data_IF_353904174205
#
_entry.id   IF_353904174205
#
_cell.length_a   1.000
_cell.length_b   1.000
_cell.length_c   1.000
_cell.angle_alpha   90.00
_cell.angle_beta   90.00
_cell.angle_gamma   90.00
#
_symmetry.space_group_name_H-M   'P 1'
#
loop_
_entity.id
_entity.type
_entity.pdbx_description
1 polymer ?
#
# COMPACT_ATOMS: atom_id res chain seq x y z
N UNK A 1 6.48 5.65 16.05
CA UNK A 1 4.81 4.58 16.01
C UNK A 1 4.50 4.42 14.64
N UNK A 2 4.03 3.42 14.42
CA UNK A 2 3.04 2.78 13.92
C UNK A 2 1.64 2.38 14.02
N UNK A 3 0.51 3.10 13.81
CA UNK A 3 -0.55 2.47 14.13
C UNK A 3 -1.15 1.92 12.93
N UNK A 4 -1.23 0.75 12.64
CA UNK A 4 -1.77 0.02 11.67
C UNK A 4 -3.10 -0.75 12.28
N UNK A 5 -4.19 -1.49 11.40
CA UNK A 5 -5.41 -1.87 11.29
C UNK A 5 -5.38 -2.66 12.17
N UNK A 6 -3.83 -3.63 12.11
CA UNK A 6 -4.24 -4.68 13.35
C UNK A 6 -3.67 -4.56 14.64
N UNK A 7 -2.15 -4.14 14.47
CA UNK A 7 -1.19 -3.73 15.69
C UNK A 7 -0.91 -2.16 15.32
N UNK A 8 -0.73 -1.66 16.67
CA UNK A 8 -0.13 -0.11 16.59
C UNK A 8 1.54 -0.87 17.43
N UNK A 9 2.31 -0.56 16.72
CA UNK A 9 3.78 -1.15 17.13
C UNK A 9 4.93 0.33 17.51
N UNK A 10 5.67 -0.20 17.94
CA UNK A 10 6.28 0.75 18.95
C UNK A 10 8.30 0.92 18.52
N UNK A 11 8.63 1.47 18.08
CA UNK A 11 10.12 1.54 18.11
C UNK A 11 10.87 2.46 18.63
N UNK A 12 11.66 1.62 19.98
CA UNK A 12 12.61 2.91 20.41
C UNK A 12 14.15 3.13 19.56
N UNK A 13 14.27 4.06 19.15
CA UNK A 13 15.49 4.52 18.20
C UNK A 13 16.39 5.19 19.51
N UNK A 14 17.85 4.86 19.22
CA UNK A 14 18.99 5.95 19.77
C UNK A 14 18.92 6.95 18.61
N UNK A 15 19.01 8.09 18.42
CA UNK A 15 19.08 9.34 17.27
C UNK A 15 20.88 9.02 16.60
N UNK A 16 21.50 9.29 18.18
CA UNK A 16 22.92 9.36 18.38
C UNK A 16 23.74 7.99 17.02
N UNK A 17 23.12 6.81 17.90
CA UNK A 17 23.97 5.77 17.48
C UNK A 17 23.43 5.46 16.01
N UNK A 18 21.65 5.87 15.76
CA UNK A 18 21.38 5.06 15.02
C UNK A 18 20.64 3.63 15.05
N UNK A 19 20.20 3.26 16.38
CA UNK A 19 19.84 1.93 16.84
C UNK A 19 18.46 1.42 17.14
N UNK A 20 17.98 0.29 17.17
CA UNK A 20 16.85 0.00 17.62
C UNK A 20 17.15 -0.41 19.23
N UNK A 21 17.00 -0.02 20.21
CA UNK A 21 16.80 -0.35 21.13
C UNK A 21 15.72 -1.32 22.06
N UNK A 22 14.31 -0.95 22.01
CA UNK A 22 13.68 -1.62 21.70
C UNK A 22 12.33 -1.72 20.59
N UNK A 23 11.41 -2.40 20.97
CA UNK A 23 10.46 -2.87 20.56
C UNK A 23 9.05 -3.07 21.01
N UNK A 24 7.52 -2.43 20.74
CA UNK A 24 6.60 -3.22 21.68
C UNK A 24 5.47 -2.83 20.56
N UNK A 25 4.61 -3.74 20.86
CA UNK A 25 3.15 -4.04 19.96
C UNK A 25 1.96 -3.97 21.06
N UNK A 26 0.75 -3.25 20.17
CA UNK A 26 -0.53 -3.66 20.84
C UNK A 26 -1.52 -3.43 19.79
N UNK A 27 -2.46 -4.66 20.48
CA UNK A 27 -3.38 -4.55 19.22
C UNK A 27 -3.85 -3.18 19.21
N UNK A 28 -4.88 -2.60 17.76
CA UNK A 28 -5.10 -1.55 17.35
C UNK A 28 -6.33 -1.65 18.46
N UNK A 29 -6.49 -0.28 19.25
CA UNK A 29 -7.95 -0.05 19.39
C UNK A 29 -8.89 0.45 18.83
N UNK A 30 -9.64 -0.06 18.16
CA UNK A 30 -11.32 -0.02 17.51
C UNK A 30 -12.22 0.49 18.06
N UNK A 31 -12.13 -0.40 19.40
CA UNK A 31 -13.95 0.06 19.95
C UNK A 31 -13.63 1.33 21.21
N UNK A 32 -12.70 2.25 21.10
CA UNK A 32 -12.06 3.49 22.32
C UNK A 32 -11.09 4.15 21.71
N UNK A 33 -10.81 4.65 22.69
CA UNK A 33 -9.37 5.81 22.12
C UNK A 33 -8.05 5.56 21.30
N UNK A 34 -8.02 5.61 20.04
CA UNK A 34 -6.93 5.00 19.47
C UNK A 34 -5.27 4.97 20.04
N UNK A 35 -5.44 5.96 21.19
CA UNK A 35 -3.91 6.31 21.77
C UNK A 35 -3.80 5.24 23.31
N UNK A 36 -4.82 5.09 23.57
CA UNK A 36 -5.10 3.72 24.51
C UNK A 36 -4.24 2.14 23.94
N UNK A 37 -4.59 2.10 22.31
CA UNK A 37 -3.52 1.60 21.90
C UNK A 37 -1.95 1.68 21.46
N UNK A 38 -1.71 3.21 21.22
CA UNK A 38 -0.70 3.68 21.52
C UNK A 38 0.34 3.78 22.81
N UNK A 39 -0.39 3.99 24.03
CA UNK A 39 0.19 3.94 24.92
C UNK A 39 1.14 3.24 25.79
N UNK A 40 -0.24 1.71 25.56
CA UNK A 40 -0.22 0.51 25.93
C UNK A 40 1.34 -0.34 24.42
N UNK A 41 1.13 0.47 23.78
CA UNK A 41 2.64 -0.23 22.81
C UNK A 41 3.17 0.36 23.53
N UNK A 42 3.96 1.51 23.49
CA UNK A 42 5.14 2.40 24.09
C UNK A 42 5.31 2.16 25.69
N UNK A 43 4.22 1.01 26.34
CA UNK A 43 4.73 0.84 27.93
C UNK A 43 5.27 -0.28 27.50
N UNK A 44 5.07 -1.15 26.41
CA UNK A 44 5.35 -2.55 26.42
C UNK A 44 7.03 -3.11 25.56
N UNK A 45 7.32 -1.71 25.25
CA UNK A 45 8.64 -1.46 24.57
C UNK A 45 9.49 -1.44 26.37
N UNK A 46 8.81 -0.79 27.76
CA UNK A 46 9.97 -0.76 29.06
C UNK A 46 10.45 0.36 28.71
N UNK A 47 10.23 1.66 28.05
CA UNK A 47 10.91 3.33 28.05
C UNK A 47 10.18 4.47 27.64
N UNK A 48 10.38 5.23 28.39
CA UNK A 48 10.12 6.67 27.78
C UNK A 48 10.17 7.13 27.34
N UNK A 49 9.82 8.14 25.89
CA UNK A 49 10.70 8.41 24.97
C UNK A 49 10.33 9.65 25.25
N UNK A 50 11.56 10.41 24.45
CA UNK A 50 11.78 12.09 24.69
C UNK A 50 10.87 12.73 23.41
N UNK A 51 9.97 11.87 22.66
CA UNK A 51 9.61 12.38 21.35
C UNK A 51 9.21 11.34 20.65
N UNK A 52 7.90 11.56 20.17
CA UNK A 52 6.81 10.50 19.52
C UNK A 52 7.19 11.06 18.15
N UNK A 53 7.07 10.15 16.67
CA UNK A 53 6.88 10.14 15.81
C UNK A 53 5.94 9.02 15.01
N UNK A 54 4.70 9.30 14.86
CA UNK A 54 3.83 8.76 13.91
C UNK A 54 3.59 8.60 12.82
N UNK A 55 3.03 7.32 12.10
CA UNK A 55 2.68 6.60 11.45
C UNK A 55 0.92 6.56 11.30
N UNK A 56 0.15 6.31 11.22
CA UNK A 56 -0.93 5.63 11.05
C UNK A 56 -1.77 5.27 9.54
N UNK A 57 -2.21 3.79 9.51
CA UNK A 57 -3.00 3.37 8.51
C UNK A 57 -4.56 2.80 9.35
N UNK A 58 -4.45 3.03 10.63
CA UNK A 58 -5.70 2.92 11.46
C UNK A 58 -6.84 4.03 10.75
N UNK A 59 -8.28 3.72 10.04
CA UNK A 59 -9.45 4.61 9.83
C UNK A 59 -9.70 3.57 8.46
N UNK A 60 -8.55 3.08 7.67
CA UNK A 60 -9.06 2.42 6.65
C UNK A 60 -8.65 3.18 5.35
N UNK A 61 -8.35 2.82 4.45
CA UNK A 61 -7.46 3.37 2.88
C UNK A 61 -8.33 4.78 2.56
N UNK A 62 -7.65 5.76 2.03
CA UNK A 62 -8.54 6.96 1.31
C UNK A 62 -9.19 6.73 0.39
N UNK A 63 -10.94 7.03 0.56
CA UNK A 63 -12.01 6.55 -0.57
C UNK A 63 -11.60 8.36 -0.82
N UNK A 64 -11.22 8.27 -2.81
CA UNK A 64 -11.03 9.80 -3.14
C UNK A 64 -12.00 9.07 -4.58
N UNK A 65 -12.93 10.55 -4.87
CA UNK A 65 -13.48 10.80 -6.09
C UNK A 65 -12.67 11.89 -6.81
N UNK A 66 -12.38 11.42 -8.55
CA UNK A 66 -12.02 12.66 -9.30
C UNK A 66 -12.97 13.05 -9.93
N UNK A 67 -12.88 14.32 -10.28
CA UNK A 67 -13.89 15.14 -10.94
C UNK A 67 -13.00 16.04 -12.34
N UNK A 68 -13.14 16.06 -12.58
CA UNK A 68 -12.03 16.24 -14.31
C UNK A 68 -13.01 17.58 -15.33
N UNK A 69 -12.10 17.70 -16.32
CA UNK A 69 -12.61 18.75 -17.12
C UNK A 69 -13.49 17.76 -17.96
N UNK A 70 -12.43 17.30 -18.46
CA UNK A 70 -12.45 16.33 -19.71
C UNK A 70 -12.22 14.27 -19.55
N UNK A 71 -13.39 13.59 -19.41
CA UNK A 71 -12.73 12.15 -19.70
C UNK A 71 -11.32 11.55 -19.81
N UNK A 72 -10.90 11.59 -20.47
CA UNK A 72 -9.84 11.07 -21.06
C UNK A 72 -8.80 11.63 -20.84
N UNK A 73 -8.54 12.34 -21.02
CA UNK A 73 -7.35 13.62 -20.02
C UNK A 73 -7.22 14.55 -18.81
N UNK A 74 -8.14 15.01 -18.40
CA UNK A 74 -8.11 15.73 -16.70
C UNK A 74 -8.42 14.83 -15.65
N UNK A 75 -9.55 14.21 -16.41
CA UNK A 75 -10.08 13.10 -15.22
C UNK A 75 -9.53 12.09 -14.87
N UNK A 76 -8.47 11.65 -16.29
CA UNK A 76 -7.70 10.19 -16.43
C UNK A 76 -6.30 10.72 -15.66
N UNK A 77 -5.89 11.65 -15.41
CA UNK A 77 -4.87 12.90 -14.57
C UNK A 77 -4.75 12.30 -13.42
N UNK A 78 -6.19 13.02 -13.09
CA UNK A 78 -6.61 13.19 -11.86
C UNK A 78 -6.74 11.62 -11.15
N UNK A 79 -7.05 10.38 -12.13
CA UNK A 79 -7.20 9.19 -11.27
C UNK A 79 -5.57 8.81 -11.11
N UNK A 80 -4.51 8.96 -12.12
CA UNK A 80 -3.51 8.66 -11.90
C UNK A 80 -3.05 9.11 -10.63
N UNK A 81 -3.26 10.43 -10.40
CA UNK A 81 -2.66 11.18 -9.36
C UNK A 81 -3.28 10.71 -7.73
N UNK A 82 -4.29 10.24 -7.87
CA UNK A 82 -4.86 9.63 -6.73
C UNK A 82 -4.56 8.06 -6.62
N UNK A 83 -4.21 7.56 -7.50
CA UNK A 83 -3.75 5.65 -7.50
C UNK A 83 -2.27 6.11 -6.65
N UNK A 84 -1.57 7.47 -7.51
CA UNK A 84 -0.20 7.29 -6.97
C UNK A 84 -0.10 8.24 -5.57
N UNK A 85 -1.11 8.44 -5.21
CA UNK A 85 -1.10 9.32 -3.44
C UNK A 85 -1.34 7.68 -2.85
N UNK A 86 -1.67 6.88 -2.77
CA UNK A 86 -2.29 5.43 -2.54
C UNK A 86 -3.52 5.14 -2.19
N UNK A 87 -4.79 6.43 -2.63
CA UNK A 87 -6.18 6.25 -2.77
C UNK A 87 -6.80 5.31 -3.25
N UNK A 88 -7.71 4.96 -3.08
CA UNK A 88 -8.64 3.87 -3.34
C UNK A 88 -9.85 5.35 -4.13
N UNK A 89 -9.78 4.79 -5.51
CA UNK A 89 -10.56 5.83 -6.64
C UNK A 89 -11.76 4.98 -6.26
N UNK A 90 -13.10 5.83 -6.04
CA UNK A 90 -14.50 5.30 -5.86
C UNK A 90 -15.52 6.11 -6.65
N UNK A 91 -15.18 6.80 -7.26
CA UNK A 91 -15.87 7.71 -8.28
C UNK A 91 -14.67 7.95 -9.10
N UNK A 92 -14.89 8.34 -10.67
CA UNK A 92 -14.58 9.13 -11.42
C UNK A 92 -15.85 10.16 -12.56
N UNK A 93 -15.65 11.56 -12.59
CA UNK A 93 -16.42 11.87 -13.27
C UNK A 93 -15.69 13.07 -14.48
N UNK A 94 -16.07 12.91 -15.44
CA UNK A 94 -15.44 14.15 -16.65
C UNK A 94 -16.62 14.91 -17.12
N UNK A 95 -16.43 15.81 -17.55
CA UNK A 95 -17.33 17.18 -17.98
C UNK A 95 -17.88 17.74 -16.55
N UNK A 96 -18.80 18.59 -17.23
CA UNK A 96 -19.90 19.49 -16.17
C UNK A 96 -20.71 18.35 -15.53
N UNK A 97 -20.57 18.55 -14.27
CA UNK A 97 -21.49 17.94 -12.94
C UNK A 97 -22.51 18.27 -13.03
N UNK A 98 -23.43 17.61 -13.48
CA UNK A 98 -24.63 17.66 -13.68
C UNK A 98 -25.54 17.23 -12.48
N UNK A 99 -27.16 17.05 -12.07
CA UNK A 99 -27.59 16.86 -11.04
C UNK A 99 -27.26 15.42 -10.87
N UNK A 100 -27.47 14.42 -11.79
CA UNK A 100 -26.86 13.19 -11.86
C UNK A 100 -26.25 12.30 -11.51
N UNK A 101 -25.07 13.27 -12.06
CA UNK A 101 -23.38 13.26 -11.59
C UNK A 101 -22.97 13.32 -10.14
N UNK A 102 -23.78 14.49 -9.90
CA UNK A 102 -23.57 14.82 -8.37
C UNK A 102 -24.08 13.87 -7.28
N UNK A 103 -25.36 13.28 -7.77
CA UNK A 103 -25.86 12.14 -6.79
C UNK A 103 -25.77 10.95 -6.82
N UNK A 104 -24.43 10.74 -8.44
CA UNK A 104 -23.45 9.63 -8.37
C UNK A 104 -22.26 9.65 -7.45
N UNK A 105 -21.66 11.38 -7.81
CA UNK A 105 -20.63 11.35 -6.90
C UNK A 105 -20.51 11.08 -4.66
N UNK A 106 -22.06 11.55 -4.50
CA UNK A 106 -22.54 11.25 -3.59
C UNK A 106 -22.29 10.17 -3.01
N UNK A 107 -23.28 8.80 -3.80
CA UNK A 107 -23.73 7.70 -3.25
C UNK A 107 -22.11 7.04 -3.39
N UNK A 108 -21.36 7.52 -4.23
CA UNK A 108 -20.08 6.57 -4.27
C UNK A 108 -19.19 7.12 -2.65
N UNK A 109 -20.12 8.20 -1.66
CA UNK A 109 -19.45 8.10 -0.57
C UNK A 109 -17.84 8.45 -0.12
N UNK A 110 -17.25 9.44 -1.48
CA UNK A 110 -15.91 9.59 -1.20
C UNK A 110 -15.57 10.62 0.32
N UNK A 111 -14.46 10.18 1.25
CA UNK A 111 -14.04 10.94 1.83
C UNK A 111 -13.09 11.94 1.60
N UNK A 112 -12.58 12.40 0.09
CA UNK A 112 -12.43 13.57 -0.29
C UNK A 112 -12.46 13.64 -1.88
N UNK A 113 -12.62 14.62 -2.37
CA UNK A 113 -12.91 15.15 -4.31
C UNK A 113 -11.81 15.47 -4.39
N UNK A 114 -11.24 15.47 -5.40
CA UNK A 114 -9.67 15.88 -6.20
C UNK A 114 -10.63 16.49 -7.50
N UNK A 115 -10.71 17.44 -7.55
CA UNK A 115 -11.22 18.57 -8.45
C UNK A 115 -10.15 19.22 -9.33
N UNK A 116 -10.00 18.42 -11.13
CA UNK A 116 -8.78 19.08 -11.82
C UNK A 116 -9.64 19.60 -12.65
N UNK A 117 -8.97 19.62 -13.84
CA UNK A 117 -9.23 20.25 -15.49
C UNK A 117 -8.86 21.62 -15.72
N UNK A 118 -8.68 21.97 -16.81
CA UNK A 118 -7.92 23.01 -17.66
C UNK A 118 -6.08 22.97 -17.46
N UNK A 119 -6.04 23.26 -18.75
CA UNK A 119 -4.20 23.36 -18.39
C UNK A 119 -4.61 24.67 -17.97
N UNK A 120 -2.95 25.65 -17.36
CA UNK A 120 -3.03 26.77 -16.93
C UNK A 120 -2.60 27.79 -18.22
N UNK A 121 -3.89 28.94 -18.63
CA UNK A 121 -3.94 29.94 -19.10
C UNK A 121 -5.20 29.41 -20.22
N UNK A 122 -5.78 27.83 -20.06
CA UNK A 122 -6.49 27.00 -20.55
C UNK A 122 -7.89 27.71 -20.25
N UNK A 123 -8.87 26.60 -20.55
CA UNK A 123 -10.38 26.61 -20.02
C UNK A 123 -10.44 26.60 -18.85
N UNK A 124 -11.16 27.75 -18.25
CA UNK A 124 -12.23 27.84 -17.28
C UNK A 124 -13.20 27.30 -16.98
N UNK A 125 -13.98 27.13 -17.60
CA UNK A 125 -15.48 27.56 -17.26
C UNK A 125 -16.27 25.90 -16.70
N UNK A 126 -15.74 25.14 -17.05
CA UNK A 126 -16.33 23.62 -17.01
C UNK A 126 -15.13 23.48 -15.10
N UNK A 127 -14.22 24.07 -14.55
CA UNK A 127 -13.63 23.88 -13.54
C UNK A 127 -14.27 25.03 -12.50
N UNK A 128 -15.06 26.00 -13.07
CA UNK A 128 -15.65 26.78 -12.39
C UNK A 128 -17.13 26.35 -12.07
N UNK A 129 -17.61 26.31 -13.17
CA UNK A 129 -19.28 25.50 -13.44
C UNK A 129 -19.03 24.63 -12.13
N UNK A 130 -18.21 23.19 -11.93
CA UNK A 130 -17.91 22.11 -10.95
C UNK A 130 -17.69 22.38 -9.73
N UNK A 131 -17.09 23.67 -9.36
CA UNK A 131 -16.51 24.20 -7.62
C UNK A 131 -17.86 24.67 -7.87
N UNK A 132 -18.74 25.57 -8.55
CA UNK A 132 -20.10 26.21 -7.99
C UNK A 132 -21.25 25.38 -7.72
N UNK A 133 -20.94 23.70 -8.47
CA UNK A 133 -21.90 23.19 -8.36
C UNK A 133 -22.08 22.21 -6.94
N UNK A 134 -20.92 21.90 -6.59
CA UNK A 134 -20.32 21.51 -5.46
C UNK A 134 -20.69 22.62 -3.86
N UNK A 135 -20.61 24.00 -4.35
CA UNK A 135 -20.79 24.51 -3.28
C UNK A 135 -21.97 24.94 -3.41
N UNK A 136 -22.78 24.69 -4.11
CA UNK A 136 -24.13 25.52 -4.37
C UNK A 136 -25.22 24.08 -3.19
N UNK A 137 -24.36 22.79 -3.70
CA UNK A 137 -24.76 21.75 -3.22
C UNK A 137 -24.48 21.35 -2.07
N UNK A 138 -23.48 22.50 -1.07
CA UNK A 138 -23.61 22.23 0.30
C UNK A 138 -22.69 20.88 0.64
N UNK A 139 -21.55 20.65 -0.28
CA UNK A 139 -20.79 19.53 0.03
C UNK A 139 -19.98 19.38 1.24
N UNK A 140 -20.00 18.11 2.03
CA UNK A 140 -19.80 18.32 3.32
C UNK A 140 -18.17 17.82 3.52
N UNK A 141 -17.91 17.33 2.44
CA UNK A 141 -16.16 16.29 2.60
C UNK A 141 -15.59 17.24 2.01
N UNK A 142 -13.85 17.25 2.26
CA UNK A 142 -12.95 18.28 1.92
C UNK A 142 -12.91 17.94 0.22
N UNK A 143 -12.45 19.12 0.17
CA UNK A 143 -11.65 19.19 -1.76
C UNK A 143 -10.21 19.52 -2.15
N UNK A 144 -9.78 18.53 -2.59
CA UNK A 144 -8.29 19.30 -3.10
C UNK A 144 -8.59 19.75 -4.56
N UNK A 145 -8.07 21.04 -4.73
CA UNK A 145 -7.73 21.49 -6.33
C UNK A 145 -6.82 21.77 -7.08
N UNK A 146 -6.64 21.21 -7.61
CA UNK A 146 -5.28 21.15 -8.33
C UNK A 146 -5.90 20.77 -10.45
N UNK A 147 -6.57 22.25 -10.68
CA UNK A 147 -6.89 22.42 -11.77
C UNK A 147 -6.16 23.88 -12.25
N UNK A 148 -6.80 24.34 -13.82
CA UNK A 148 -6.58 25.30 -14.32
C UNK A 148 -5.84 26.94 -13.07
N UNK A 149 -4.52 27.20 -13.09
CA UNK A 149 -4.02 27.60 -11.82
C UNK A 149 -5.08 29.99 -12.49
N UNK A 150 -5.06 29.71 -13.33
CA UNK A 150 -5.58 31.18 -13.14
C UNK A 150 -7.31 31.39 -13.04
N UNK A 151 -7.76 30.47 -12.88
CA UNK A 151 -9.30 30.29 -12.00
C UNK A 151 -9.21 29.64 -10.66
N UNK A 152 -8.18 29.41 -10.45
CA UNK A 152 -8.26 28.78 -8.86
C UNK A 152 -8.90 29.52 -7.99
N UNK A 153 -8.54 30.75 -7.78
CA UNK A 153 -8.86 31.94 -7.08
C UNK A 153 -10.42 31.91 -6.96
N UNK A 154 -11.36 31.77 -8.44
CA UNK A 154 -12.83 31.99 -8.09
C UNK A 154 -13.08 30.66 -8.06
N UNK A 155 -12.42 29.96 -8.41
CA UNK A 155 -13.24 28.13 -7.98
C UNK A 155 -12.95 28.32 -6.49
N UNK A 156 -12.01 28.42 -5.70
CA UNK A 156 -12.07 28.40 -3.86
C UNK A 156 -13.17 29.44 -3.74
N UNK A 157 -13.33 30.79 -4.68
CA UNK A 157 -14.65 31.32 -4.23
C UNK A 157 -15.61 30.97 -3.94
N UNK A 158 -16.11 29.62 -4.91
CA UNK A 158 -17.02 29.62 -5.91
C UNK A 158 -17.30 27.78 -4.44
N UNK A 159 -16.47 27.57 -4.33
CA UNK A 159 -16.55 26.37 -2.67
C UNK A 159 -16.62 26.66 -1.85
N UNK A 160 -16.88 28.61 -1.29
CA UNK A 160 -17.82 28.78 -0.08
C UNK A 160 -17.98 28.24 0.96
N UNK A 161 -17.84 28.00 2.38
CA UNK A 161 -18.34 26.56 3.19
C UNK A 161 -17.64 25.26 2.47
N UNK A 162 -17.14 24.76 1.78
CA UNK A 162 -16.18 23.50 1.63
C UNK A 162 -15.21 23.57 2.26
N UNK A 163 -14.59 22.66 2.71
CA UNK A 163 -13.12 22.75 2.96
C UNK A 163 -11.91 22.34 1.96
N UNK A 164 -11.47 23.60 1.08
CA UNK A 164 -10.34 23.40 0.33
C UNK A 164 -8.87 23.07 0.45
N UNK A 165 -8.06 22.73 -0.03
CA UNK A 165 -6.72 22.66 -0.16
C UNK A 165 -6.80 23.00 -1.66
N UNK A 166 -5.98 24.23 -2.32
CA UNK A 166 -5.70 24.16 -3.13
C UNK A 166 -3.81 24.00 -4.03
N UNK A 167 -3.20 23.67 -4.67
CA UNK A 167 -2.74 23.21 -5.27
C UNK A 167 -1.94 22.82 -6.58
N UNK A 168 -0.93 23.07 -7.10
CA UNK A 168 -0.70 23.59 -8.75
C UNK A 168 -1.29 22.38 -9.51
N UNK A 169 -1.59 22.56 -10.49
CA UNK A 169 -2.22 21.85 -11.51
C UNK A 169 -2.03 20.49 -11.90
N UNK A 170 -2.43 19.81 -11.67
CA UNK A 170 -1.92 18.66 -12.12
C UNK A 170 -1.46 18.33 -13.68
N UNK A 171 -2.17 19.10 -14.42
CA UNK A 171 -1.77 19.07 -15.93
C UNK A 171 -2.03 20.86 -16.34
N UNK A 172 -0.77 21.47 -16.00
CA UNK A 172 -0.02 22.49 -16.39
C UNK A 172 -0.51 23.09 -18.08
N UNK A 173 0.15 22.12 -18.19
CA UNK A 173 0.15 21.99 -20.45
C UNK A 173 -0.30 20.42 -20.39
N UNK A 174 -0.71 20.84 -22.12
CA UNK A 174 -1.34 19.52 -22.72
C UNK A 174 0.14 18.57 -22.64
N UNK A 175 -0.12 16.90 -22.36
CA UNK A 175 0.67 16.19 -22.31
C UNK A 175 1.75 16.54 -21.45
N UNK A 176 1.66 17.31 -20.34
CA UNK A 176 2.31 17.22 -18.84
C UNK A 176 1.97 16.91 -17.95
N UNK A 177 2.09 16.13 -17.59
CA UNK A 177 1.76 15.54 -15.70
C UNK A 177 2.40 16.44 -15.10
N UNK A 178 1.63 16.89 -13.83
CA UNK A 178 2.44 17.22 -12.40
C UNK A 178 1.94 16.90 -11.24
N UNK A 179 2.62 15.45 -10.98
CA UNK A 179 1.64 14.49 -10.05
C UNK A 179 1.69 15.26 -8.23
N UNK A 180 3.28 15.87 -8.24
CA UNK A 180 3.99 15.82 -6.65
C UNK A 180 2.67 16.76 -6.02
N UNK A 181 2.18 17.88 -6.37
CA UNK A 181 1.53 19.19 -5.65
C UNK A 181 -0.21 18.48 -4.88
N UNK A 182 -0.50 17.73 -5.74
CA UNK A 182 -1.84 17.19 -5.78
C UNK A 182 -1.82 15.98 -4.76
N UNK A 183 -0.57 15.29 -5.41
CA UNK A 183 -0.42 14.16 -3.88
C UNK A 183 0.09 14.44 -2.55
N UNK A 184 0.50 15.69 -2.63
CA UNK A 184 0.63 16.21 -1.18
C UNK A 184 -0.24 16.81 -0.53
N UNK A 185 -1.13 17.30 -1.89
CA UNK A 185 -2.33 18.05 -1.29
C UNK A 185 -3.31 16.75 -0.58
N UNK A 186 -3.71 15.73 -1.02
CA UNK A 186 -4.10 15.21 -0.68
C UNK A 186 -3.75 14.57 0.47
N UNK A 187 -2.39 13.56 0.51
CA UNK A 187 -1.97 13.45 1.94
C UNK A 187 -2.46 14.54 2.99
N UNK A 188 -1.87 15.53 2.72
CA UNK A 188 -2.60 16.82 3.92
C UNK A 188 -3.78 16.46 4.05
N UNK A 189 -4.61 16.11 3.28
CA UNK A 189 -6.02 16.36 3.45
C UNK A 189 -6.61 15.30 4.12
N UNK A 190 -6.01 13.99 3.67
CA UNK A 190 -6.25 12.40 4.33
C UNK A 190 -5.75 12.61 5.91
N UNK A 191 -4.50 13.46 6.41
CA UNK A 191 -3.97 13.45 7.65
C UNK A 191 -5.01 13.73 8.87
N UNK A 192 -5.35 15.21 8.12
CA UNK A 192 -5.87 16.33 8.95
C UNK A 192 -7.59 15.49 9.03
N UNK A 193 -8.36 15.70 7.78
CA UNK A 193 -9.78 15.11 8.13
C UNK A 193 -9.91 13.64 7.93
N UNK A 194 -9.43 12.70 7.30
CA UNK A 194 -9.50 11.42 7.88
C UNK A 194 -8.81 10.41 8.93
N UNK A 195 -7.42 10.56 9.30
CA UNK A 195 -6.93 10.35 10.07
C UNK A 195 -7.31 11.18 11.35
N UNK A 196 -7.12 12.52 11.41
CA UNK A 196 -7.64 13.11 12.22
C UNK A 196 -9.20 13.72 12.73
N UNK A 197 -9.69 12.71 11.88
CA UNK A 197 -11.76 12.92 11.86
C UNK A 197 -11.85 12.09 12.85
N UNK A 198 -13.30 12.73 13.45
CA UNK A 198 -14.26 12.10 14.33
C UNK A 198 -14.26 10.64 15.08
N UNK A 199 -13.19 9.82 14.59
CA UNK A 199 -13.53 8.55 14.79
C UNK A 199 -12.42 7.72 15.54
N UNK A 200 -11.23 8.11 15.54
CA UNK A 200 -10.23 7.42 15.98
C UNK A 200 -9.57 7.72 17.30
N UNK A 201 -9.55 9.32 17.95
CA UNK A 201 -9.30 9.57 19.20
C UNK A 201 -10.96 10.60 19.47
N UNK A 202 -10.43 11.25 20.77
CA UNK A 202 -11.59 11.90 21.36
C UNK A 202 -10.94 13.39 21.18
N UNK A 203 -9.48 13.54 21.02
CA UNK A 203 -8.84 14.89 20.87
C UNK A 203 -7.60 14.88 19.50
N UNK A 204 -7.38 16.16 19.66
CA UNK A 204 -6.42 16.61 18.61
C UNK A 204 -4.90 15.93 18.67
N UNK A 205 -5.02 15.24 19.88
CA UNK A 205 -3.54 14.64 20.32
C UNK A 205 -2.87 13.93 19.20
N UNK A 206 -3.95 13.19 18.44
CA UNK A 206 -3.46 11.93 17.75
C UNK A 206 -3.21 12.39 16.26
N UNK A 207 -4.34 13.35 15.90
CA UNK A 207 -3.74 14.25 14.59
C UNK A 207 -2.60 15.17 15.16
N UNK A 208 -1.90 15.46 15.90
CA UNK A 208 -0.70 16.29 16.10
C UNK A 208 0.78 15.16 16.22
N UNK A 209 0.00 13.95 16.78
CA UNK A 209 1.37 13.44 16.59
C UNK A 209 1.36 12.73 15.01
N UNK A 210 0.82 12.58 14.62
CA UNK A 210 0.48 11.82 13.10
C UNK A 210 1.26 12.07 11.76
N UNK A 211 2.43 12.42 11.76
CA UNK A 211 3.42 12.75 10.75
C UNK A 211 3.22 12.35 9.23
N UNK A 212 2.50 11.12 8.89
CA UNK A 212 2.16 10.86 7.64
C UNK A 212 1.41 9.07 7.75
N UNK A 213 0.39 8.92 6.68
CA UNK A 213 -0.13 7.07 6.88
C UNK A 213 1.04 6.46 6.37
N UNK A 214 0.99 5.65 7.39
CA UNK A 214 2.29 4.24 7.15
C UNK A 214 2.64 3.54 6.07
N UNK A 215 1.52 3.52 4.87
CA UNK A 215 2.40 3.18 3.53
C UNK A 215 3.06 4.71 3.22
N UNK A 216 2.89 5.70 3.58
CA UNK A 216 4.04 7.15 2.87
C UNK A 216 5.20 6.77 3.57
N UNK A 217 5.16 6.61 5.04
CA UNK A 217 6.69 6.55 5.58
C UNK A 217 7.47 4.94 5.34
N UNK A 218 6.51 4.25 5.19
CA UNK A 218 7.15 2.89 4.69
C UNK A 218 8.04 2.94 3.20
N UNK A 219 6.56 3.94 2.37
CA UNK A 219 7.65 4.43 0.91
C UNK A 219 8.99 5.07 1.36
N UNK A 220 8.74 6.20 2.24
CA UNK A 220 9.75 7.22 2.50
C UNK A 220 11.19 6.16 3.12
N UNK A 221 11.21 5.55 3.20
CA UNK A 221 12.13 4.22 4.53
C UNK A 221 12.57 3.46 3.23
N UNK A 222 12.08 3.22 2.24
CA UNK A 222 12.11 2.22 1.43
C UNK A 222 12.97 3.24 0.12
N UNK A 223 12.77 4.22 -0.24
CA UNK A 223 13.32 5.85 -1.24
C UNK A 223 14.85 5.63 -0.55
N UNK A 224 14.47 5.99 0.81
CA UNK A 224 15.91 6.01 1.27
C UNK A 224 16.76 4.96 1.61
N UNK A 225 16.66 3.78 1.55
CA UNK A 225 17.31 2.27 1.44
C UNK A 225 18.09 2.21 0.01
N UNK A 226 16.83 2.74 -1.02
CA UNK A 226 17.41 2.62 -2.72
C UNK A 226 18.66 3.26 -2.77
N UNK A 227 18.36 5.04 -2.42
CA UNK A 227 18.94 6.10 -2.10
C UNK A 227 20.86 5.55 -2.02
N UNK A 228 20.89 4.71 -1.47
CA UNK A 228 22.35 3.98 -0.34
C UNK A 228 22.54 2.73 -0.88
N UNK A 229 21.56 2.19 -2.11
CA UNK A 229 21.51 0.52 -2.23
C UNK A 229 22.35 0.63 -4.03
N UNK A 230 23.36 0.08 -4.15
CA UNK A 230 23.67 -0.18 -5.88
C UNK A 230 22.65 -1.11 -6.21
N UNK A 231 21.82 -1.05 -6.54
CA UNK A 231 20.56 -1.39 -7.52
C UNK A 231 19.10 -1.30 -7.40
N UNK A 232 18.46 -1.92 -8.17
CA UNK A 232 17.00 -1.86 -8.00
C UNK A 232 16.07 -2.61 -6.84
N UNK A 233 15.84 -2.03 -6.18
CA UNK A 233 14.59 -2.53 -4.58
C UNK A 233 13.35 -3.23 -4.86
N UNK A 234 12.96 -3.61 -4.09
CA UNK A 234 11.61 -4.03 -4.00
C UNK A 234 10.85 -4.66 -2.81
N UNK A 235 9.75 -3.98 -2.43
CA UNK A 235 9.32 -4.52 -0.94
C UNK A 235 8.15 -4.81 -1.13
N UNK A 236 7.75 -6.08 -0.64
CA UNK A 236 6.30 -6.58 -0.44
C UNK A 236 5.98 -6.63 0.67
N UNK A 237 4.90 -5.73 1.57
CA UNK A 237 4.34 -5.83 3.02
C UNK A 237 2.82 -6.81 2.64
N UNK A 238 3.14 -7.84 3.30
CA UNK A 238 1.81 -8.86 3.32
C UNK A 238 0.96 -8.12 4.62
N UNK A 239 0.27 -7.01 4.22
CA UNK A 239 -0.88 -7.31 6.07
C UNK A 239 -1.99 -8.34 6.03
N UNK A 240 -2.60 -7.52 7.20
CA UNK A 240 -4.28 -8.55 7.49
C UNK A 240 -5.15 -8.31 6.42
N UNK A 241 -5.14 -6.82 5.68
CA UNK A 241 -6.42 -6.00 4.92
C UNK A 241 -5.41 -6.25 3.40
N UNK A 242 -4.50 -5.55 3.40
CA UNK A 242 -4.05 -5.08 2.08
C UNK A 242 -2.41 -6.16 1.68
N UNK A 243 -2.12 -6.31 0.78
CA UNK A 243 -0.86 -6.69 0.07
C UNK A 243 -0.12 -5.32 -0.36
N UNK A 244 1.16 -4.98 0.36
CA UNK A 244 1.53 -3.44 -0.77
C UNK A 244 2.97 -3.81 -1.59
N UNK A 245 3.02 -3.96 -2.56
CA UNK A 245 4.43 -3.45 -3.31
C UNK A 245 4.95 -2.27 -3.74
N UNK A 246 5.99 -1.96 -2.93
CA UNK A 246 6.47 -0.75 -3.18
C UNK A 246 8.10 -1.18 -4.10
N UNK A 247 8.29 -0.54 -5.44
CA UNK A 247 9.52 -0.60 -6.43
C UNK A 247 10.03 0.86 -6.61
N UNK A 248 11.45 0.83 -6.08
CA UNK A 248 12.36 1.97 -6.91
C UNK A 248 13.59 0.77 -7.82
N UNK A 249 13.19 1.17 -8.88
CA UNK A 249 13.71 1.17 -10.06
C UNK A 249 15.00 2.22 -10.53
N UNK A 250 16.10 1.98 -10.65
CA UNK A 250 17.01 2.94 -11.11
C UNK A 250 16.60 3.13 -12.60
N UNK A 251 16.38 4.03 -13.31
CA UNK A 251 16.36 4.55 -14.70
C UNK A 251 17.58 3.94 -15.32
N UNK A 252 17.94 2.99 -16.35
CA UNK A 252 18.74 3.28 -17.48
C UNK A 252 19.11 4.59 -17.99
N UNK A 253 20.02 5.70 -17.74
CA UNK A 253 20.88 6.37 -18.58
C UNK A 253 20.30 7.99 -18.01
N UNK A 254 20.61 8.93 -18.53
CA UNK A 254 20.08 10.23 -18.01
C UNK A 254 18.81 10.45 -17.96
N UNK A 255 18.08 11.00 -16.92
CA UNK A 255 16.71 11.62 -16.75
C UNK A 255 15.89 12.37 -17.77
N UNK A 256 15.71 11.43 -18.52
CA UNK A 256 14.08 11.62 -18.72
C UNK A 256 12.93 11.58 -18.14
N UNK A 257 12.02 11.75 -17.22
CA UNK A 257 10.97 11.26 -16.47
C UNK A 257 10.17 11.05 -17.98
N UNK A 258 10.04 10.07 -18.43
CA UNK A 258 9.07 10.10 -19.49
C UNK A 258 7.48 9.78 -18.73
N UNK A 259 6.97 10.75 -19.20
CA UNK A 259 5.73 11.30 -18.46
C UNK A 259 5.06 10.36 -17.75
N UNK A 260 5.07 10.00 -16.68
CA UNK A 260 3.87 9.57 -15.68
C UNK A 260 4.33 8.21 -15.10
N UNK A 261 5.50 7.90 -15.31
CA UNK A 261 5.77 6.23 -14.23
C UNK A 261 7.21 6.83 -13.46
N UNK A 262 6.94 7.23 -11.82
CA UNK A 262 7.83 7.48 -11.63
C UNK A 262 8.90 6.26 -11.19
N UNK A 263 9.87 6.52 -11.46
CA UNK A 263 11.29 5.25 -11.08
C UNK A 263 10.76 4.69 -9.05
N UNK A 264 10.03 5.34 -8.46
CA UNK A 264 9.51 4.92 -7.38
C UNK A 264 8.20 4.62 -7.43
N UNK A 265 7.68 3.76 -7.13
CA UNK A 265 6.18 3.35 -6.86
C UNK A 265 5.59 2.22 -5.87
N UNK A 266 4.23 2.20 -5.95
CA UNK A 266 3.55 1.36 -5.06
C UNK A 266 1.90 0.89 -5.35
N UNK A 267 1.71 -0.45 -5.93
CA UNK A 267 0.71 -1.00 -5.61
C UNK A 267 0.27 -1.05 -4.26
N UNK A 268 -1.11 -1.37 -4.61
CA UNK A 268 -1.93 -1.56 -2.68
C UNK A 268 -2.74 -2.40 -3.69
N UNK A 269 -2.88 -3.58 -2.94
CA UNK A 269 -4.00 -4.82 -3.28
C UNK A 269 -4.84 -4.93 -2.04
N UNK A 270 -6.09 -4.32 -1.95
CA UNK A 270 -6.89 -4.32 -0.99
C UNK A 270 -7.63 -5.81 -0.63
N UNK A 271 -7.69 -6.57 -2.02
CA UNK A 271 -8.13 -7.54 -1.78
C UNK A 271 -7.37 -9.09 -1.53
N UNK A 272 -5.90 -8.44 -1.12
CA UNK A 272 -5.07 -9.96 -0.87
C UNK A 272 -4.39 -9.55 0.65
N UNK A 273 -5.28 -9.15 1.41
CA UNK A 273 -4.84 -9.73 3.05
C UNK A 273 -4.90 -10.79 3.78
N UNK A 274 -3.78 -11.02 4.36
CA UNK A 274 -4.72 -12.47 5.02
C UNK A 274 -5.47 -12.54 6.37
N UNK A 275 -6.19 -11.77 6.29
CA UNK A 275 -7.04 -11.71 7.73
C UNK A 275 -8.33 -11.31 6.72
N UNK A 276 -8.15 -9.50 7.09
CA UNK A 276 -9.99 -9.00 6.85
C UNK A 276 -10.53 -9.24 4.93
N UNK A 277 -9.70 -9.47 4.41
CA UNK A 277 -9.41 -9.85 2.73
C UNK A 277 -8.71 -11.50 2.31
N UNK A 278 -9.43 -12.42 3.53
CA UNK A 278 -8.63 -13.84 3.17
C UNK A 278 -9.54 -14.31 2.30
N UNK A 279 -10.57 -14.00 2.26
CA UNK A 279 -11.98 -14.81 1.18
C UNK A 279 -11.58 -14.50 -0.20
N UNK A 280 -11.20 -13.08 -0.19
CA UNK A 280 -11.34 -12.08 -1.45
C UNK A 280 -9.78 -12.61 -2.23
N UNK A 281 -8.84 -12.83 -1.23
CA UNK A 281 -7.22 -13.26 -1.90
C UNK A 281 -7.69 -14.32 -2.30
N UNK A 282 -8.46 -15.72 -1.92
CA UNK A 282 -8.46 -17.00 -2.67
C UNK A 282 -9.15 -16.75 -3.79
N UNK A 283 -10.15 -15.87 -4.12
CA UNK A 283 -11.02 -15.49 -5.21
C UNK A 283 -9.75 -14.72 -6.51
N UNK A 284 -8.93 -14.11 -5.86
CA UNK A 284 -7.82 -13.56 -6.74
C UNK A 284 -6.92 -14.73 -6.89
N UNK A 285 -6.34 -15.83 -5.48
CA UNK A 285 -5.55 -16.51 -6.32
C UNK A 285 -6.25 -17.65 -7.61
N UNK A 286 -7.28 -18.02 -7.37
CA UNK A 286 -7.85 -18.47 -8.55
C UNK A 286 -7.93 -18.48 -9.62
N UNK A 287 -8.10 -17.01 -9.60
CA UNK A 287 -8.43 -16.11 -10.92
C UNK A 287 -7.15 -16.27 -11.86
N UNK A 288 -5.88 -16.11 -10.78
CA UNK A 288 -4.15 -16.14 -10.90
C UNK A 288 -4.31 -18.03 -11.38
N UNK A 289 -4.76 -18.94 -11.36
CA UNK A 289 -5.05 -20.28 -11.40
C UNK A 289 -4.01 -20.58 -10.16
N UNK A 290 -4.06 -20.13 -9.45
CA UNK A 290 -2.90 -20.76 -8.37
C UNK A 290 -3.48 -21.41 -7.28
N UNK A 291 -3.38 -22.78 -7.42
CA UNK A 291 -3.44 -23.71 -6.37
C UNK A 291 -2.98 -23.82 -4.99
N UNK A 292 -3.97 -24.01 -3.83
CA UNK A 292 -3.32 -23.80 -2.23
C UNK A 292 -2.24 -24.85 -2.16
N UNK A 293 -2.22 -25.82 -2.98
CA UNK A 293 -1.21 -27.24 -2.87
C UNK A 293 -0.26 -27.45 -3.17
N UNK A 294 0.66 -26.55 -4.14
CA UNK A 294 1.25 -26.50 -5.41
C UNK A 294 2.49 -26.33 -4.73
N UNK A 295 2.80 -25.70 -3.52
CA UNK A 295 3.59 -24.69 -3.23
C UNK A 295 3.90 -25.63 -1.34
N UNK A 296 3.26 -26.35 -0.79
CA UNK A 296 4.15 -27.19 0.03
C UNK A 296 4.85 -28.62 -0.62
N UNK A 297 4.41 -28.64 -1.41
CA UNK A 297 5.31 -30.25 -1.72
C UNK A 297 6.95 -29.76 -2.55
N UNK A 298 7.12 -28.63 -3.06
CA UNK A 298 8.14 -28.69 -3.09
C UNK A 298 8.98 -28.49 -2.98
N UNK A 299 9.60 -29.12 -2.00
CA UNK A 299 10.73 -28.93 -0.91
C UNK A 299 10.89 -30.13 -0.65
N UNK A 300 12.35 -30.85 -1.23
CA UNK A 300 13.02 -32.02 -1.02
C UNK A 300 13.57 -32.12 0.32
N UNK A 301 12.93 -32.83 1.35
CA UNK A 301 13.11 -32.75 2.80
C UNK A 301 15.00 -33.04 2.77
N UNK A 302 15.48 -32.26 3.95
CA UNK A 302 16.64 -33.20 4.32
C UNK A 302 17.07 -34.16 5.10
N UNK A 303 16.77 -35.42 4.43
CA UNK A 303 16.73 -36.44 5.34
C UNK A 303 17.73 -37.35 5.20
N UNK A 304 19.04 -37.80 5.92
CA UNK A 304 20.53 -38.30 5.76
C UNK A 304 20.08 -39.94 4.95
N UNK A 305 20.99 -39.87 3.81
CA UNK A 305 21.05 -41.17 3.65
C UNK A 305 21.68 -42.66 4.13
N UNK A 306 21.12 -43.41 4.46
CA UNK A 306 21.65 -44.79 4.43
C UNK A 306 20.33 -45.92 5.08
N UNK A 307 20.27 -46.75 4.58
CA UNK A 307 20.06 -48.02 4.85
C UNK A 307 18.78 -49.05 4.13
N UNK A 308 19.09 -50.16 3.55
CA UNK A 308 18.37 -51.06 2.44
C UNK A 308 17.64 -51.94 3.99
N UNK A 309 16.42 -51.93 3.07
CA UNK A 309 15.72 -53.76 3.69
C UNK A 309 14.60 -53.75 2.40
N UNK A 310 14.90 -55.06 2.09
CA UNK A 310 13.69 -56.07 1.57
C UNK A 310 12.66 -56.23 2.01
N UNK A 311 11.29 -56.08 1.47
CA UNK A 311 9.94 -56.66 1.99
C UNK A 311 8.76 -56.72 0.65
N UNK A 312 8.35 -57.47 0.08
CA UNK A 312 7.02 -57.64 -0.99
C UNK A 312 6.03 -57.07 -0.29
N UNK A 313 4.96 -56.49 -1.37
CA UNK A 313 3.52 -56.41 -1.19
C UNK A 313 2.65 -56.77 -0.35
N UNK A 314 1.67 -56.12 0.31
CA UNK A 314 0.60 -56.54 1.08
C UNK A 314 -0.41 -55.57 0.63
N UNK A 315 -1.65 -55.55 -0.13
CA UNK A 315 -2.69 -54.75 -0.48
C UNK A 315 -3.47 -54.72 0.86
N UNK A 316 -3.77 -53.04 0.87
CA UNK A 316 -5.04 -52.60 1.53
C UNK A 316 -5.37 -51.55 1.17
N UNK A 317 -6.87 -51.77 0.16
CA UNK A 317 -7.88 -50.72 -0.50
C UNK A 317 -8.04 -49.94 0.95
N UNK A 318 -7.52 -48.38 0.98
CA UNK A 318 -8.56 -47.31 1.37
C UNK A 318 -8.76 -46.58 1.00
N UNK A 319 -9.87 -45.52 0.86
CA UNK A 319 -10.33 -44.44 -0.15
C UNK A 319 -9.03 -43.33 0.14
N UNK A 320 -8.47 -43.02 -0.30
CA UNK A 320 -8.26 -41.35 -0.95
C UNK A 320 -8.74 -40.73 -0.64
N UNK A 321 -9.26 -39.91 0.85
CA UNK A 321 -10.19 -38.80 0.55
C UNK A 321 -9.40 -37.72 0.27
N UNK A 322 -10.74 -36.69 -0.11
CA UNK A 322 -10.79 -35.49 -0.71
C UNK A 322 -10.14 -34.59 0.66
N UNK A 323 -8.86 -34.41 0.72
CA UNK A 323 -9.02 -33.93 1.89
C UNK A 323 -7.98 -32.35 1.94
N UNK A 324 -7.94 -31.53 0.70
CA UNK A 324 -6.75 -31.13 0.06
C UNK A 324 -7.13 -29.35 -0.18
N UNK A 325 -8.25 -28.94 0.13
CA UNK A 325 -8.96 -27.82 -0.52
C UNK A 325 -9.90 -27.59 -0.11
N UNK A 326 -10.98 -28.13 0.77
CA UNK A 326 -11.86 -27.63 1.87
C UNK A 326 -11.22 -26.47 3.20
N UNK A 327 -9.72 -27.07 3.47
CA UNK A 327 -9.76 -26.36 4.70
C UNK A 327 -8.63 -25.12 4.92
N UNK A 328 -8.29 -24.64 3.89
CA UNK A 328 -7.70 -23.28 3.29
C UNK A 328 -9.05 -22.63 3.10
N UNK A 329 -9.79 -22.93 2.56
CA UNK A 329 -10.99 -21.95 2.11
C UNK A 329 -11.91 -21.71 3.63
N UNK A 330 -12.58 -23.17 3.84
CA UNK A 330 -13.11 -22.74 5.40
C UNK A 330 -11.54 -21.66 6.45
N UNK A 331 -10.57 -21.74 6.42
CA UNK A 331 -9.93 -21.07 6.96
C UNK A 331 -9.78 -19.91 6.98
N UNK A 332 -9.73 -19.82 5.72
CA UNK A 332 -9.63 -17.91 5.09
C UNK A 332 -11.01 -17.14 5.47
N UNK A 333 -12.04 -18.22 5.31
CA UNK A 333 -13.72 -17.79 5.13
C UNK A 333 -13.81 -16.92 6.87
N UNK A 334 -13.12 -18.03 7.98
CA UNK A 334 -12.76 -17.73 9.83
C UNK A 334 -11.93 -16.64 9.98
N UNK A 335 -10.90 -16.42 9.12
CA UNK A 335 -9.87 -15.21 9.01
C UNK A 335 -10.81 -14.20 8.64
N UNK A 336 -11.54 -14.26 7.81
CA UNK A 336 -12.33 -13.05 7.52
C UNK A 336 -13.48 -12.35 8.43
N UNK A 337 -14.08 -12.99 8.73
CA UNK A 337 -15.31 -12.94 9.76
C UNK A 337 -14.65 -12.61 11.11
N UNK A 338 -13.21 -13.12 11.67
CA UNK A 338 -13.00 -13.03 12.78
C UNK A 338 -11.39 -12.74 12.51
N UNK A 339 -10.88 -11.39 12.21
CA UNK A 339 -9.72 -10.99 11.69
C UNK A 339 -8.88 -10.84 13.12
N UNK A 340 -9.38 -11.23 13.86
CA UNK A 340 -8.72 -11.15 15.11
C UNK A 340 -8.13 -12.95 16.13
N UNK A 341 -8.67 -13.98 15.04
CA UNK A 341 -8.05 -15.47 15.57
C UNK A 341 -6.44 -15.32 15.75
N UNK A 342 -6.12 -16.15 16.26
CA UNK A 342 -4.84 -16.35 16.78
C UNK A 342 -4.39 -16.84 15.31
N UNK A 343 -3.11 -16.52 15.14
CA UNK A 343 -1.83 -16.84 14.02
C UNK A 343 -1.90 -18.15 13.99
N UNK A 344 -1.99 -18.79 12.68
CA UNK A 344 -1.76 -20.56 12.45
C UNK A 344 -0.84 -20.19 11.38
N UNK A 345 0.61 -20.15 11.85
CA UNK A 345 1.64 -20.87 10.12
C UNK A 345 1.40 -21.48 9.44
N UNK A 346 0.26 -22.43 9.52
CA UNK A 346 -0.10 -23.49 8.45
C UNK A 346 -1.17 -23.05 7.59
N UNK A 347 -1.56 -22.34 8.06
CA UNK A 347 -2.50 -21.33 7.20
C UNK A 347 -2.26 -20.30 6.89
N UNK A 348 -1.16 -19.30 7.67
CA UNK A 348 -1.02 -17.72 6.98
C UNK A 348 0.18 -17.63 6.20
N UNK A 349 0.78 -18.63 6.37
CA UNK A 349 2.27 -18.28 5.00
C UNK A 349 1.41 -18.98 3.96
N UNK A 350 1.02 -20.22 3.25
CA UNK A 350 0.65 -20.31 2.28
C UNK A 350 -0.33 -18.88 2.14
N UNK A 351 -1.24 -18.65 2.54
CA UNK A 351 -2.04 -17.40 2.50
C UNK A 351 -1.26 -15.71 2.00
N UNK A 352 -0.17 -15.80 2.98
CA UNK A 352 1.25 -15.04 2.66
C UNK A 352 1.50 -14.78 1.28
N UNK A 353 1.96 -16.39 0.98
CA UNK A 353 2.45 -16.40 -0.43
C UNK A 353 1.58 -16.25 -1.61
N UNK A 354 0.14 -16.74 -1.31
CA UNK A 354 -0.69 -16.35 -2.43
C UNK A 354 -0.80 -14.77 -2.19
N UNK A 355 -0.92 -14.07 -1.65
CA UNK A 355 -0.70 -12.61 -1.56
C UNK A 355 0.32 -11.97 -2.41
N UNK A 356 1.31 -12.30 -1.66
CA UNK A 356 3.15 -12.17 -2.46
C UNK A 356 3.07 -12.30 -3.91
N UNK A 357 2.71 -13.63 -4.24
CA UNK A 357 2.56 -13.84 -6.07
C UNK A 357 1.22 -12.70 -6.17
N UNK A 358 0.18 -12.56 -6.53
CA UNK A 358 -0.49 -12.45 -6.94
C UNK A 358 -0.23 -10.79 -7.16
N UNK A 359 0.05 -10.01 -5.84
CA UNK A 359 0.51 -9.10 -5.66
C UNK A 359 1.22 -8.52 -6.94
N UNK A 360 2.80 -9.07 -6.41
CA UNK A 360 3.86 -9.11 -7.52
C UNK A 360 3.47 -9.57 -9.26
N UNK A 361 2.72 -10.11 -9.61
CA UNK A 361 2.46 -11.00 -11.15
C UNK A 361 1.46 -9.13 -11.24
N UNK A 362 0.94 -8.53 -10.54
CA UNK A 362 -0.19 -7.39 -10.84
C UNK A 362 0.89 -6.08 -10.69
N UNK A 363 1.71 -6.36 -9.80
CA UNK A 363 2.78 -5.10 -9.76
C UNK A 363 3.53 -5.11 -11.20
N UNK A 364 4.15 -6.08 -11.67
CA UNK A 364 4.41 -6.41 -12.61
C UNK A 364 4.16 -6.39 -14.23
N UNK A 365 2.97 -6.85 -14.19
CA UNK A 365 2.07 -6.85 -15.27
C UNK A 365 0.78 -5.25 -15.48
N UNK A 366 0.84 -4.33 -14.78
CA UNK A 366 0.26 -3.40 -14.67
C UNK A 366 -0.86 -3.47 -14.86
N UNK A 367 -1.70 -2.72 -15.16
CA UNK A 367 -3.45 -2.63 -15.45
C UNK A 367 -3.93 -2.96 -16.97
N UNK A 368 -4.94 -3.79 -17.40
CA UNK A 368 -5.13 -3.70 -18.82
C UNK A 368 -6.18 -2.60 -18.92
N UNK A 369 -5.75 -1.97 -20.04
CA UNK A 369 -6.06 -0.67 -20.77
C UNK A 369 -6.95 -0.92 -21.41
N UNK A 370 -8.24 -0.77 -22.62
CA UNK A 370 -8.63 -0.37 -23.47
C UNK A 370 -8.36 0.50 -24.08
N UNK A 371 -7.44 0.89 -25.59
CA UNK A 371 -7.15 1.90 -26.25
C UNK A 371 -7.78 1.77 -27.44
N UNK A 372 -8.05 2.50 -27.64
CA UNK A 372 -8.94 2.83 -29.41
C UNK A 372 -9.41 1.28 -29.50
N UNK A 373 -9.22 0.35 -28.68
CA UNK A 373 -10.26 -1.21 -28.60
C UNK A 373 -8.94 -1.89 -28.75
N UNK A 374 -8.04 -1.75 -28.81
CA UNK A 374 -7.08 -2.41 -28.30
C UNK A 374 -6.77 -2.95 -27.10
N UNK A 375 -6.25 -4.05 -26.25
CA UNK A 375 -6.09 -4.35 -25.41
C UNK A 375 -4.72 -4.04 -24.99
N UNK A 376 -3.81 -3.15 -24.07
CA UNK A 376 -2.65 -2.29 -23.97
C UNK A 376 -2.98 -2.67 -22.36
N UNK A 377 -1.43 -3.07 -22.09
CA UNK A 377 -1.30 -2.87 -20.64
C UNK A 377 0.21 -1.64 -20.58
N UNK A 378 -0.80 -1.31 -18.95
CA UNK A 378 0.15 -0.21 -18.41
C UNK A 378 0.40 -0.24 -16.92
N UNK A 379 1.44 0.44 -17.15
CA UNK A 379 1.94 0.71 -15.37
C UNK A 379 2.63 -0.42 -14.73
N UNK A 380 2.56 -1.59 -15.53
CA UNK A 380 3.79 -2.57 -15.32
C UNK A 380 5.26 -2.34 -15.37
N UNK A 381 5.62 -3.28 -14.31
CA UNK A 381 7.14 -2.78 -14.03
C UNK A 381 8.04 -3.89 -14.53
N UNK A 382 9.36 -3.88 -14.74
CA UNK A 382 9.98 -4.62 -14.91
C UNK A 382 11.13 -5.02 -13.80
N UNK A 383 10.69 -5.98 -13.31
CA UNK A 383 11.67 -6.06 -12.04
C UNK A 383 12.45 -7.17 -12.02
N UNK A 384 13.22 -7.55 -13.00
CA UNK A 384 13.79 -8.48 -13.02
C UNK A 384 15.68 -8.32 -12.97
N UNK A 385 15.61 -6.73 -13.08
CA UNK A 385 16.70 -6.57 -12.42
C UNK A 385 17.11 -6.11 -11.14
N UNK A 386 15.86 -6.32 -9.99
CA UNK A 386 15.88 -6.52 -8.82
C UNK A 386 16.68 -6.71 -8.11
N UNK A 387 17.84 -6.12 -7.48
CA UNK A 387 18.78 -6.91 -6.42
C UNK A 387 18.89 -7.51 -5.35
N UNK A 388 17.24 -6.55 -4.51
CA UNK A 388 17.16 -6.46 -3.34
C UNK A 388 15.91 -6.80 -3.13
N UNK A 389 15.54 -7.87 -2.43
CA UNK A 389 13.72 -7.63 -2.47
C UNK A 389 13.46 -7.78 -0.71
N UNK A 390 13.11 -7.18 0.10
CA UNK A 390 12.68 -6.98 1.62
C UNK A 390 11.07 -7.54 1.42
N UNK A 391 10.74 -8.54 2.64
CA UNK A 391 9.72 -9.07 3.08
C UNK A 391 9.77 -8.14 4.29
N UNK A 392 8.12 -7.77 4.04
CA UNK A 392 7.90 -7.23 5.71
C UNK A 392 6.02 -7.80 5.63
N UNK A 393 5.60 -6.92 7.10
CA UNK A 393 4.21 -7.27 7.41
C UNK A 393 4.05 -8.61 8.49
N UNK A 394 2.85 -8.30 8.81
CA UNK A 394 2.60 -9.39 10.42
C UNK A 394 3.09 -10.50 9.92
N UNK A 395 2.56 -10.95 8.54
CA UNK A 395 2.86 -12.74 8.76
C UNK A 395 3.88 -13.45 8.93
N UNK A 396 5.01 -12.50 7.78
CA UNK A 396 6.36 -13.20 7.44
C UNK A 396 7.58 -12.74 8.79
N UNK A 397 7.11 -11.10 9.79
CA UNK A 397 7.94 -10.59 10.42
C UNK A 397 7.66 -11.86 11.62
N UNK A 398 6.74 -12.74 11.67
CA UNK A 398 6.40 -13.15 12.80
C UNK A 398 6.77 -14.65 12.75
N UNK A 399 6.99 -15.02 11.76
CA UNK A 399 7.12 -16.27 11.09
C UNK A 399 8.53 -16.83 11.48
N UNK A 400 8.96 -18.14 11.56
CA UNK A 400 10.04 -18.59 11.17
C UNK A 400 10.98 -17.57 10.36
N UNK A 401 12.37 -17.09 10.16
CA UNK A 401 12.72 -16.65 9.04
C UNK A 401 12.99 -17.05 8.10
N UNK A 402 13.34 -18.21 8.33
CA UNK A 402 13.71 -19.65 7.13
C UNK A 402 12.33 -19.69 6.26
N UNK A 403 10.95 -19.78 7.40
CA UNK A 403 9.71 -20.12 6.13
C UNK A 403 9.22 -18.38 6.01
N UNK A 404 9.54 -17.58 6.45
CA UNK A 404 9.46 -16.47 5.54
C UNK A 404 9.70 -15.85 4.63
N UNK A 405 11.46 -16.25 4.12
CA UNK A 405 12.07 -16.17 3.29
C UNK A 405 11.75 -16.91 2.11
N UNK A 406 11.26 -18.23 2.94
CA UNK A 406 10.93 -19.29 1.61
C UNK A 406 9.41 -18.81 1.04
N UNK A 407 8.49 -18.42 1.27
CA UNK A 407 7.73 -17.99 0.93
C UNK A 407 8.06 -16.84 0.01
N UNK A 408 8.68 -15.99 0.16
CA UNK A 408 9.18 -14.81 -0.81
C UNK A 408 9.69 -15.55 -1.68
N UNK A 409 10.94 -15.97 -1.55
CA UNK A 409 11.39 -16.88 -2.80
C UNK A 409 10.73 -17.72 -3.67
N UNK A 410 9.26 -18.50 -3.17
CA UNK A 410 8.72 -19.17 -4.10
C UNK A 410 7.65 -18.14 -4.62
N UNK A 411 7.75 -16.69 -4.32
CA UNK A 411 6.59 -16.04 -4.55
C UNK A 411 7.54 -14.65 -6.46
N UNK A 412 8.60 -14.55 -5.63
CA UNK A 412 9.63 -14.33 -6.63
C UNK A 412 10.30 -15.34 -8.06
N UNK A 413 9.94 -16.47 -7.54
CA UNK A 413 10.26 -17.50 -8.74
C UNK A 413 9.35 -18.02 -9.64
N UNK A 414 8.02 -17.48 -9.29
CA UNK A 414 6.53 -17.92 -9.86
C UNK A 414 6.79 -17.26 -10.89
N UNK A 415 7.32 -17.13 -12.03
CA UNK A 415 7.27 -16.75 -14.03
C UNK A 415 6.16 -17.13 -14.52
N UNK A 416 5.35 -18.36 -13.77
CA UNK A 416 4.11 -18.68 -14.44
C UNK A 416 3.39 -17.57 -15.08
N UNK A 417 3.24 -17.44 -16.68
CA UNK A 417 2.64 -15.91 -17.24
C UNK A 417 3.51 -15.55 -17.80
N UNK A 418 5.01 -15.72 -18.10
CA UNK A 418 5.93 -14.73 -18.79
C UNK A 418 6.30 -13.37 -17.79
N UNK A 419 5.72 -13.01 -16.58
CA UNK A 419 6.19 -11.68 -15.82
C UNK A 419 7.38 -11.72 -15.29
N UNK A 420 7.51 -10.12 -15.26
CA UNK A 420 9.15 -9.71 -15.16
C UNK A 420 9.24 -9.59 -13.99
N UNK A 421 9.34 -11.05 -12.80
CA UNK A 421 9.48 -10.77 -11.54
C UNK A 421 11.11 -11.06 -11.67
N UNK A 422 11.74 -10.12 -10.62
CA UNK A 422 13.79 -10.73 -10.21
C UNK A 422 14.23 -11.86 -10.25
N UNK A 423 15.23 -11.81 -11.18
CA UNK A 423 15.91 -13.32 -11.27
C UNK A 423 16.58 -13.84 -10.46
N UNK A 424 17.42 -12.92 -9.43
CA UNK A 424 18.66 -13.39 -8.38
C UNK A 424 18.06 -12.42 -7.64
N UNK A 425 17.26 -11.96 -7.01
CA UNK A 425 17.49 -10.95 -5.78
C UNK A 425 17.94 -11.95 -4.50
N UNK A 426 18.80 -10.96 -4.02
CA UNK A 426 18.86 -11.33 -2.59
C UNK A 426 17.41 -10.64 -1.78
N UNK A 427 17.31 -11.77 -0.82
CA UNK A 427 15.79 -11.59 0.23
C UNK A 427 15.97 -11.60 1.17
N UNK A 428 15.52 -10.79 2.33
CA UNK A 428 15.69 -10.15 3.20
C UNK A 428 14.17 -9.88 4.20
N UNK A 429 14.04 -10.09 5.47
CA UNK A 429 12.56 -9.88 6.15
C UNK A 429 13.22 -9.21 7.11
N UNK A 430 12.15 -8.08 7.11
CA UNK A 430 12.43 -6.78 7.71
C UNK A 430 11.36 -7.48 9.28
N UNK A 431 12.07 -8.41 9.75
CA UNK A 431 11.51 -8.22 11.33
C UNK A 431 11.68 -7.82 12.51
N UNK A 432 12.22 -6.66 12.30
CA UNK A 432 12.32 -5.18 13.10
C UNK A 432 11.15 -4.35 12.67
N UNK A 433 10.50 -4.68 11.83
CA UNK A 433 9.98 -3.61 11.28
C UNK A 433 10.25 -2.07 11.04
N UNK A 434 11.34 -1.69 10.78
CA UNK A 434 11.89 -0.99 10.49
C UNK A 434 12.11 -0.22 9.78
N UNK A 435 11.21 -0.22 8.72
CA UNK A 435 10.99 0.94 7.14
C UNK A 435 10.03 1.67 7.55
N UNK A 436 9.27 1.45 8.54
CA UNK A 436 8.58 2.55 8.64
C UNK A 436 9.02 3.72 10.09
N UNK A 437 9.52 3.49 10.77
CA UNK A 437 10.72 4.41 11.67
C UNK A 437 11.29 4.92 10.93
N UNK A 438 11.81 4.29 10.16
CA UNK A 438 12.94 4.85 9.17
C UNK A 438 12.76 6.05 8.31
N UNK A 439 11.28 5.18 7.89
CA UNK A 439 10.83 6.82 7.00
C UNK A 439 10.46 7.70 8.01
N UNK A 440 9.86 7.51 8.69
CA UNK A 440 9.58 8.80 10.16
C UNK A 440 10.85 9.90 10.39
N UNK A 441 11.68 8.82 10.09
CA UNK A 441 12.90 9.74 10.66
C UNK A 441 13.68 10.03 9.77
N UNK A 442 13.37 9.96 8.40
CA UNK A 442 14.34 10.20 7.39
C UNK A 442 14.36 11.83 6.93
N UNK A 443 13.09 12.33 7.12
CA UNK A 443 13.41 13.93 6.68
C UNK A 443 13.95 14.65 7.92
N UNK A 444 14.16 14.41 9.19
CA UNK A 444 14.99 14.95 10.74
C UNK A 444 16.20 14.28 10.77
N UNK A 445 16.01 13.41 10.36
CA UNK A 445 17.26 12.26 10.94
C UNK A 445 17.96 11.33 10.06
N UNK A 446 18.50 12.59 9.10
CA UNK A 446 18.73 10.70 8.02
C UNK A 446 19.77 9.98 7.58
N UNK A 447 20.24 10.89 8.82
CA UNK A 447 21.52 9.48 9.24
C UNK A 447 21.22 8.26 10.30
N UNK A 448 21.09 9.07 11.07
CA UNK A 448 19.72 7.42 12.04
C UNK A 448 19.20 6.80 11.34
N UNK A 449 18.45 7.31 10.24
CA UNK A 449 17.43 6.25 9.39
C UNK A 449 17.95 5.71 8.47
N UNK A 450 18.90 5.95 7.99
CA UNK A 450 19.69 4.82 7.19
C UNK A 450 20.37 3.73 8.22
N UNK A 451 21.42 4.32 9.02
CA UNK A 451 22.04 3.23 9.94
C UNK A 451 20.94 2.65 10.68
N UNK A 452 19.84 2.54 10.75
CA UNK A 452 18.70 1.92 11.14
C UNK A 452 18.53 0.44 9.97
N UNK A 453 18.27 1.18 8.77
CA UNK A 453 17.93 -0.15 7.79
C UNK A 453 19.32 -0.69 7.59
N UNK A 454 20.18 -0.27 7.43
CA UNK A 454 21.27 -0.79 7.25
C UNK A 454 21.78 -2.22 8.25
N UNK A 455 22.03 -1.59 9.43
CA UNK A 455 21.92 -2.75 10.67
C UNK A 455 20.94 -3.88 10.54
N UNK A 456 19.23 -3.34 10.29
CA UNK A 456 18.54 -4.50 10.74
C UNK A 456 17.93 -5.27 9.21
N UNK A 457 18.21 -4.84 8.16
CA UNK A 457 18.35 -5.59 6.72
C UNK A 457 19.44 -5.94 6.39
N UNK A 458 20.22 -6.13 6.89
CA UNK A 458 21.68 -6.27 6.33
C UNK A 458 22.36 -5.90 5.13
N UNK A 459 22.03 -4.79 5.05
CA UNK A 459 22.55 -3.85 3.74
C UNK A 459 23.59 -3.32 3.63
N UNK A 460 24.42 -3.52 3.23
CA UNK A 460 25.92 -3.00 3.35
C UNK A 460 26.06 -1.76 2.26
#
# INVERSE_FOLDING_TARGET
MDVGSTFTKAAIVDLDAGELVATGAHRTTVDGDVLDGLDAAVAATGHTPERILACSSAGGGLRLAVVGYEPLVSAQAGHRVALSAGARVVHVHGGSLDGAALSALRAARPDVVLLVGGTDGGDAETLLHNAGRLGRARWRGPVVLAGNADARDDAVAALAGVPVTACANVLPHIGELNPTPARDAIRAVFLRHVIGGKRLSRGPRFAELVRAPTPDAVLTGVELLADHLAGDLLVVDVGGATTDVYSALVPDGAVHEVAGVSWRSRTVEGDLGVRWSAPSLLEAARAERLEADDRSRKHPDPRPTGASATGRPGASTGAAGQEGTGGLDEAAAARGAEPGLPGDPAVDLPLAGLAATVALRRHARGESVRVAGVEARRGGRDLRDVVLVVGSGGVLRHADPAAARAVLAAAVSDTAGGWALPRSPEIVIDTDYVLAPAGLLAAEHPRAAISLLRRHLHVQ
#
